data_IF_945559490973
#
_entry.id   IF_945559490973
#
_cell.length_a   1.000
_cell.length_b   1.000
_cell.length_c   1.000
_cell.angle_alpha   90.00
_cell.angle_beta   90.00
_cell.angle_gamma   90.00
#
_symmetry.space_group_name_H-M   'P 1'
#
loop_
_entity.id
_entity.type
_entity.pdbx_description
1 polymer ?
#
# COMPACT_ATOMS: atom_id res chain seq x y z
N UNK A 1 8.40 6.86 -16.90
CA UNK A 1 7.46 6.37 -15.76
C UNK A 1 6.21 5.31 -16.29
N UNK A 2 5.72 5.10 -17.06
CA UNK A 2 5.26 4.00 -18.01
C UNK A 2 5.72 2.64 -18.47
N UNK A 3 6.70 2.78 -19.05
CA UNK A 3 7.50 1.45 -19.24
C UNK A 3 8.12 1.13 -18.58
N UNK A 4 8.87 1.54 -17.20
CA UNK A 4 9.76 1.42 -16.11
C UNK A 4 8.68 0.26 -14.85
N UNK A 5 7.21 1.39 -14.86
CA UNK A 5 6.62 0.84 -14.03
C UNK A 5 5.78 -0.30 -15.14
N UNK A 6 5.67 -0.75 -16.61
CA UNK A 6 5.27 -2.05 -16.73
C UNK A 6 6.14 -3.28 -16.81
N UNK A 7 7.54 -3.09 -17.16
CA UNK A 7 9.21 -3.59 -17.09
C UNK A 7 8.69 -4.25 -15.35
N UNK A 8 8.34 -3.23 -14.34
CA UNK A 8 8.95 -3.77 -12.87
C UNK A 8 7.56 -4.73 -12.97
N UNK A 9 6.03 -4.57 -13.39
CA UNK A 9 5.12 -5.35 -13.16
C UNK A 9 5.50 -6.84 -14.03
N UNK A 10 6.16 -6.74 -14.99
CA UNK A 10 6.84 -8.03 -15.62
C UNK A 10 7.49 -8.55 -14.82
N UNK A 11 8.76 -8.02 -14.68
CA UNK A 11 9.95 -8.60 -14.11
C UNK A 11 8.97 -9.37 -12.50
N UNK A 12 8.12 -8.92 -11.60
CA UNK A 12 7.60 -9.31 -10.76
C UNK A 12 6.05 -10.39 -11.38
N UNK A 13 5.92 -10.76 -12.80
CA UNK A 13 4.88 -11.31 -12.69
C UNK A 13 3.47 -11.29 -12.46
N UNK A 14 3.45 -9.71 -11.80
CA UNK A 14 2.37 -9.56 -11.59
C UNK A 14 1.09 -8.72 -12.09
N UNK A 15 0.69 -9.67 -13.12
CA UNK A 15 -0.19 -9.66 -14.50
C UNK A 15 -1.45 -9.38 -13.83
N UNK A 16 -2.65 -8.24 -13.92
CA UNK A 16 -4.14 -8.25 -13.43
C UNK A 16 -4.74 -9.14 -13.99
N UNK A 17 -5.19 -9.63 -13.19
CA UNK A 17 -6.45 -11.27 -13.30
C UNK A 17 -7.41 -10.30 -14.26
N UNK A 18 -8.15 -10.94 -14.95
CA UNK A 18 -9.50 -10.57 -16.06
C UNK A 18 -10.44 -11.83 -15.39
N UNK A 19 -11.76 -11.39 -14.70
CA UNK A 19 -11.64 -9.91 -14.61
C UNK A 19 -11.19 -9.65 -12.81
N UNK A 20 -10.83 -8.28 -12.74
CA UNK A 20 -10.50 -7.83 -11.11
C UNK A 20 -10.95 -8.47 -10.50
N UNK A 21 -10.51 -9.72 -9.36
CA UNK A 21 -10.96 -10.32 -8.23
C UNK A 21 -10.72 -9.50 -7.37
N UNK A 22 -9.30 -9.25 -6.81
CA UNK A 22 -8.40 -8.40 -6.12
C UNK A 22 -8.87 -6.92 -5.87
N UNK A 23 -8.46 -6.46 -4.96
CA UNK A 23 -8.26 -5.20 -4.89
C UNK A 23 -7.10 -4.85 -5.63
N UNK A 24 -6.33 -5.83 -5.60
CA UNK A 24 -4.49 -5.50 -5.70
C UNK A 24 -4.69 -5.28 -7.86
N UNK A 25 -5.57 -6.35 -8.33
CA UNK A 25 -5.94 -6.44 -9.51
C UNK A 25 -6.47 -5.26 -9.95
N UNK A 26 -7.57 -4.87 -9.22
CA UNK A 26 -8.70 -3.10 -9.59
C UNK A 26 -7.51 -2.15 -9.15
N UNK A 27 -6.45 -2.54 -9.01
CA UNK A 27 -5.30 -0.85 -8.28
C UNK A 27 -4.61 -0.96 -9.52
N UNK A 28 -4.22 -2.00 -10.37
CA UNK A 28 -3.82 -1.99 -11.36
C UNK A 28 -4.54 -1.35 -12.76
N UNK A 29 -5.77 -1.93 -12.93
CA UNK A 29 -6.32 -0.82 -14.06
C UNK A 29 -6.31 0.75 -13.31
N UNK A 30 -5.87 0.89 -12.36
CA UNK A 30 -6.34 2.54 -11.99
C UNK A 30 -5.43 3.17 -12.67
N UNK A 31 -3.80 2.61 -12.36
CA UNK A 31 -2.68 2.97 -12.80
C UNK A 31 -2.42 4.10 -13.73
N UNK A 32 -2.99 3.22 -15.30
CA UNK A 32 -2.89 3.75 -16.27
C UNK A 32 -3.97 4.88 -16.32
N UNK A 33 -5.14 4.86 -15.94
CA UNK A 33 -6.15 6.19 -15.54
C UNK A 33 -5.49 7.73 -14.68
N UNK A 34 -4.59 7.07 -13.71
CA UNK A 34 -3.55 8.39 -12.95
C UNK A 34 -2.55 8.68 -13.77
N UNK A 35 -2.19 7.76 -14.80
CA UNK A 35 -0.90 8.30 -15.47
C UNK A 35 -1.50 9.10 -17.06
N UNK A 36 -2.37 8.44 -17.36
CA UNK A 36 -3.75 9.26 -18.33
C UNK A 36 -4.01 11.12 -18.07
N UNK A 37 -4.31 11.35 -16.27
CA UNK A 37 -5.01 11.97 -15.49
C UNK A 37 -3.27 13.39 -16.04
N UNK A 38 -2.33 12.97 -15.67
CA UNK A 38 -0.70 13.89 -15.43
C UNK A 38 -0.60 14.20 -16.56
N UNK A 39 -0.56 12.97 -17.68
CA UNK A 39 -0.67 13.06 -19.16
C UNK A 39 -1.42 14.48 -19.94
N UNK A 40 -2.28 14.64 -19.85
CA UNK A 40 -4.07 15.07 -19.80
C UNK A 40 -3.46 16.74 -19.81
N UNK A 41 -2.59 16.61 -18.51
CA UNK A 41 -2.00 18.21 -17.96
C UNK A 41 -1.41 18.95 -18.95
N UNK A 42 -0.15 18.22 -19.52
CA UNK A 42 0.36 18.81 -20.70
C UNK A 42 -0.57 19.31 -22.31
N UNK A 43 -1.81 18.58 -21.98
CA UNK A 43 -1.72 18.23 -23.66
C UNK A 43 -3.23 19.35 -23.88
N UNK A 44 -4.21 18.74 -22.30
CA UNK A 44 -5.94 19.54 -22.97
C UNK A 44 -6.20 20.58 -21.65
N UNK A 45 -6.90 21.09 -22.26
CA UNK A 45 -6.91 22.81 -21.49
C UNK A 45 -7.52 22.76 -20.36
N UNK A 46 -6.87 23.58 -19.69
CA UNK A 46 -7.67 23.59 -18.04
C UNK A 46 -8.56 22.61 -17.74
N UNK A 47 -10.01 23.44 -18.28
CA UNK A 47 -11.14 22.88 -17.45
C UNK A 47 -11.14 21.04 -17.40
N UNK A 48 -10.83 20.89 -18.46
CA UNK A 48 -10.90 19.33 -19.30
C UNK A 48 -9.96 18.41 -17.65
N UNK A 49 -8.48 18.61 -18.08
CA UNK A 49 -8.01 18.59 -17.25
C UNK A 49 -7.91 18.33 -15.89
N UNK A 50 -8.77 19.35 -15.26
CA UNK A 50 -9.15 19.14 -13.87
C UNK A 50 -10.46 18.30 -13.77
N UNK A 51 -11.14 18.48 -14.61
CA UNK A 51 -12.06 17.33 -14.45
C UNK A 51 -11.23 15.73 -14.55
N UNK A 52 -10.72 15.66 -15.16
CA UNK A 52 -9.86 14.46 -15.56
C UNK A 52 -9.20 13.84 -14.20
N UNK A 53 -8.60 14.45 -13.84
CA UNK A 53 -7.81 14.42 -12.38
C UNK A 53 -8.61 14.55 -11.39
N UNK A 54 -9.68 15.36 -11.13
CA UNK A 54 -10.85 14.82 -10.29
C UNK A 54 -11.66 13.50 -10.31
N UNK A 55 -11.71 13.37 -11.31
CA UNK A 55 -12.51 11.85 -11.69
C UNK A 55 -11.57 10.93 -11.05
N UNK A 56 -9.87 11.00 -12.08
CA UNK A 56 -9.33 9.62 -11.69
C UNK A 56 -8.83 9.55 -10.01
N UNK A 57 -9.01 10.89 -9.05
CA UNK A 57 -8.70 10.64 -7.92
C UNK A 57 -9.62 10.57 -6.91
N UNK A 58 -11.18 10.60 -7.33
CA UNK A 58 -12.40 10.11 -7.11
C UNK A 58 -12.75 8.85 -7.08
N UNK A 59 -12.36 7.84 -8.34
CA UNK A 59 -12.55 6.54 -8.96
C UNK A 59 -11.88 5.55 -7.35
N UNK A 60 -10.65 5.80 -7.11
CA UNK A 60 -10.11 4.89 -6.53
C UNK A 60 -10.60 3.75 -5.31
N UNK A 61 -11.41 4.95 -4.51
CA UNK A 61 -11.73 4.28 -3.40
C UNK A 61 -13.47 3.43 -3.63
N UNK A 62 -14.55 3.95 -4.05
CA UNK A 62 -15.17 3.07 -4.95
C UNK A 62 -14.76 2.25 -5.94
N UNK A 63 -14.01 1.67 -6.77
CA UNK A 63 -13.68 0.98 -7.56
C UNK A 63 -12.75 -0.54 -6.21
N UNK A 64 -11.59 0.17 -5.34
CA UNK A 64 -10.71 -0.71 -4.53
C UNK A 64 -11.86 -1.46 -3.53
N UNK A 65 -12.74 -0.71 -3.69
CA UNK A 65 -14.31 -1.20 -1.99
C UNK A 65 -15.17 -2.09 -2.87
N UNK A 66 -15.18 -1.95 -4.04
CA UNK A 66 -15.98 -2.88 -4.79
C UNK A 66 -16.09 -4.29 -4.27
N UNK A 67 -17.43 -4.87 -3.95
CA UNK A 67 -17.49 -6.37 -3.41
C UNK A 67 -16.68 -6.71 -2.28
N UNK A 68 -16.43 -5.68 -1.69
CA UNK A 68 -15.45 -6.26 -0.11
C UNK A 68 -16.32 -6.22 0.65
N UNK A 69 -16.11 -7.33 1.66
CA UNK A 69 -17.07 -7.74 3.07
C UNK A 69 -17.78 -6.15 3.68
N UNK A 70 -16.91 -5.09 3.62
CA UNK A 70 -16.69 -3.70 4.26
C UNK A 70 -17.96 -2.81 3.62
N UNK A 71 -18.35 -3.12 2.49
CA UNK A 71 -19.37 -2.34 1.49
C UNK A 71 -20.76 -3.57 1.95
N UNK A 72 -20.83 -4.75 1.78
CA UNK A 72 -21.66 -5.46 1.45
C UNK A 72 -21.38 -6.51 2.53
N UNK A 73 -22.47 -6.64 3.88
CA UNK A 73 -23.01 -7.63 4.65
C UNK A 73 -24.17 -7.96 4.47
N UNK A 74 -24.24 -9.44 4.45
CA UNK A 74 -25.43 -10.50 3.40
C UNK A 74 -26.47 -10.36 4.71
N UNK A 75 -26.87 -9.92 6.14
CA UNK A 75 -27.70 -9.74 6.71
C UNK A 75 -28.26 -8.42 6.91
N UNK A 76 -28.08 -7.10 6.39
CA UNK A 76 -28.46 -6.10 6.53
C UNK A 76 -29.33 -5.51 5.26
N UNK A 77 -30.16 -4.19 6.01
CA UNK A 77 -31.20 -3.90 4.90
C UNK A 77 -29.83 -2.83 3.72
N UNK A 78 -29.68 -3.23 2.55
CA UNK A 78 -28.91 -3.15 1.35
C UNK A 78 -29.63 -2.00 0.36
N UNK A 79 -29.06 -0.73 0.56
CA UNK A 79 -29.37 -0.35 -1.03
C UNK A 79 -28.66 0.03 -2.03
N UNK A 80 -29.07 -0.99 -3.34
CA UNK A 80 -27.98 -1.25 -4.36
C UNK A 80 -27.18 -2.50 -3.82
N UNK A 81 -27.02 -3.25 -3.10
CA UNK A 81 -26.35 -4.24 -2.60
C UNK A 81 -25.08 -3.43 -1.51
N UNK A 82 -25.36 -2.18 -1.01
CA UNK A 82 -24.65 -0.96 -0.33
C UNK A 82 -25.11 -1.30 0.99
N UNK A 83 -24.59 -1.42 2.43
CA UNK A 83 -25.13 -1.40 3.15
C UNK A 83 -25.18 0.23 3.87
N UNK A 84 -26.19 0.83 4.82
CA UNK A 84 -26.01 2.27 5.13
C UNK A 84 -24.47 2.79 5.57
N UNK A 85 -23.88 1.42 6.55
CA UNK A 85 -22.44 2.43 7.20
C UNK A 85 -21.50 1.98 5.74
N UNK A 86 -21.61 1.32 4.77
CA UNK A 86 -20.93 1.58 3.65
C UNK A 86 -20.82 2.67 2.91
N UNK A 87 -22.56 3.30 2.78
CA UNK A 87 -22.53 4.40 1.90
C UNK A 87 -21.52 5.73 2.68
N UNK A 88 -22.03 5.28 4.31
CA UNK A 88 -21.44 6.16 4.76
C UNK A 88 -19.90 6.20 4.68
N UNK A 89 -19.10 4.71 4.52
CA UNK A 89 -17.32 5.01 4.56
C UNK A 89 -17.30 5.74 3.25
N UNK A 90 -17.86 5.19 1.97
CA UNK A 90 -17.50 5.96 0.88
C UNK A 90 -17.69 7.17 0.93
N UNK A 91 -18.18 7.90 1.12
CA UNK A 91 -18.58 9.59 1.23
C UNK A 91 -17.91 9.34 2.02
N UNK A 92 -16.92 9.62 3.09
CA UNK A 92 -15.87 9.47 4.00
C UNK A 92 -14.79 9.69 3.24
N UNK A 93 -14.39 8.90 2.62
CA UNK A 93 -13.50 8.36 2.07
C UNK A 93 -13.25 8.31 0.76
N UNK A 94 -14.08 8.64 -0.39
CA UNK A 94 -14.06 9.15 -1.60
C UNK A 94 -13.27 10.80 -1.97
N UNK A 95 -13.74 11.68 -0.90
CA UNK A 95 -13.23 13.05 -1.07
C UNK A 95 -12.01 13.06 -0.95
N UNK A 96 -10.85 12.01 -0.02
CA UNK A 96 -9.88 12.32 0.83
C UNK A 96 -8.70 12.80 -0.47
N UNK A 97 -8.36 11.51 -1.33
CA UNK A 97 -7.82 11.82 -2.88
C UNK A 97 -7.64 12.86 -2.92
N UNK A 98 -8.78 13.43 -3.51
CA UNK A 98 -9.16 14.69 -4.49
C UNK A 98 -8.14 16.10 -2.91
N UNK A 99 -8.78 16.03 -1.91
CA UNK A 99 -8.90 17.33 -0.76
C UNK A 99 -6.89 17.09 -0.66
N UNK A 100 -6.21 16.13 -0.36
CA UNK A 100 -4.97 15.90 -0.21
C UNK A 100 -4.24 16.27 -1.69
N UNK A 101 -4.55 15.70 -3.23
CA UNK A 101 -4.31 16.44 -4.39
C UNK A 101 -4.37 17.90 -4.21
N UNK A 102 -5.15 18.85 -3.79
CA UNK A 102 -5.81 19.87 -3.84
C UNK A 102 -4.71 20.56 -2.84
N UNK A 103 -4.40 20.24 -1.72
CA UNK A 103 -3.86 20.74 -0.72
C UNK A 103 -2.30 20.73 -0.60
N UNK A 104 -1.92 19.56 -1.77
CA UNK A 104 -0.06 19.61 -2.11
C UNK A 104 -0.03 20.63 -3.26
N UNK A 105 -0.95 20.31 -4.11
CA UNK A 105 -0.91 21.70 -5.03
C UNK A 105 -1.01 22.31 -4.94
N UNK A 106 -1.94 23.29 -3.83
CA UNK A 106 -1.57 24.50 -2.94
C UNK A 106 -0.17 24.30 -2.38
N UNK A 107 0.16 24.28 -1.82
CA UNK A 107 1.65 24.18 -0.82
C UNK A 107 2.61 24.22 -2.32
N UNK A 108 2.18 23.40 -3.63
CA UNK A 108 3.41 23.94 -4.31
C UNK A 108 3.41 25.12 -5.02
N UNK A 109 2.28 25.54 -5.60
CA UNK A 109 2.09 26.23 -6.06
C UNK A 109 1.79 27.81 -5.59
N UNK A 110 1.73 27.91 -4.28
CA UNK A 110 1.26 28.57 -3.65
C UNK A 110 2.34 29.81 -3.05
N UNK A 111 3.81 28.82 -2.98
CA UNK A 111 4.78 29.58 -2.01
C UNK A 111 6.47 29.61 -3.50
N UNK A 112 5.86 29.38 -4.70
CA UNK A 112 7.61 29.49 -5.57
C UNK A 112 8.46 29.27 -5.14
N UNK A 113 8.61 28.10 -4.50
CA UNK A 113 9.79 27.03 -3.81
C UNK A 113 9.93 26.23 -4.56
N UNK A 114 11.45 25.98 -5.23
CA UNK A 114 11.79 25.25 -5.99
C UNK A 114 12.29 24.00 -5.15
N UNK A 115 12.30 24.07 -3.97
CA UNK A 115 13.25 23.43 -3.08
C UNK A 115 11.43 22.16 -2.76
N UNK A 116 10.86 23.06 -2.38
CA UNK A 116 9.34 22.04 -2.53
C UNK A 116 8.84 20.98 -3.45
N UNK A 117 9.08 21.44 -4.41
CA UNK A 117 9.22 21.18 -6.02
C UNK A 117 10.15 19.68 -6.42
N UNK A 118 10.96 19.82 -5.75
CA UNK A 118 12.20 19.14 -5.96
C UNK A 118 12.57 18.03 -4.89
N UNK A 119 12.22 18.07 -3.98
CA UNK A 119 11.78 16.91 -2.66
C UNK A 119 10.81 16.29 -2.66
N UNK A 120 9.27 17.44 -2.84
CA UNK A 120 8.02 16.31 -3.24
C UNK A 120 8.11 14.66 -4.27
N UNK A 121 8.54 14.58 -5.12
CA UNK A 121 8.66 13.17 -5.22
C UNK A 121 9.22 12.44 -4.56
N UNK A 122 10.34 12.49 -4.04
CA UNK A 122 11.34 12.08 -3.67
C UNK A 122 10.33 11.39 -2.19
N UNK A 123 10.38 12.22 -1.45
CA UNK A 123 9.12 12.00 -0.40
C UNK A 123 8.15 11.10 -0.27
N UNK A 124 6.89 11.20 -1.45
CA UNK A 124 6.40 10.38 -1.90
C UNK A 124 6.73 9.21 -2.47
N UNK A 125 7.66 8.91 -3.55
CA UNK A 125 8.33 7.81 -3.03
C UNK A 125 9.20 6.99 -1.83
N UNK A 126 9.57 7.72 -1.36
CA UNK A 126 9.60 7.20 -0.12
C UNK A 126 8.81 6.67 1.25
N UNK A 127 7.26 7.57 0.79
CA UNK A 127 6.24 7.11 1.84
C UNK A 127 5.61 5.76 1.03
N UNK A 128 5.53 5.60 -0.59
CA UNK A 128 5.47 4.65 -0.95
C UNK A 128 5.55 2.81 -0.70
N UNK A 129 7.00 3.55 -0.82
CA UNK A 129 8.24 2.33 -0.44
C UNK A 129 8.19 1.72 1.33
N UNK A 130 7.90 2.68 1.72
CA UNK A 130 7.49 2.33 3.38
C UNK A 130 6.43 1.85 3.77
N UNK A 131 5.32 2.52 3.41
CA UNK A 131 3.66 1.92 3.46
C UNK A 131 3.77 0.53 2.96
N UNK A 132 4.85 -0.03 1.70
CA UNK A 132 4.92 -1.09 0.97
C UNK A 132 4.95 -2.37 2.23
N UNK A 133 5.93 -1.91 2.67
CA UNK A 133 6.50 -2.65 3.30
C UNK A 133 5.73 -3.35 4.52
N UNK A 134 5.38 -1.90 5.23
CA UNK A 134 4.38 -2.51 6.21
C UNK A 134 3.30 -3.10 5.80
N UNK A 135 2.61 -2.97 4.59
CA UNK A 135 1.57 -3.60 4.22
C UNK A 135 1.83 -4.89 4.20
N UNK A 136 3.28 -5.13 2.98
CA UNK A 136 3.69 -7.18 3.74
C UNK A 136 3.62 -7.40 5.10
N UNK A 137 4.46 -6.39 5.99
CA UNK A 137 4.60 -7.05 7.36
C UNK A 137 3.14 -6.70 8.16
N UNK A 138 2.02 -6.38 7.39
CA UNK A 138 0.67 -6.76 7.61
C UNK A 138 -0.02 -7.54 6.96
N UNK A 139 0.92 -8.72 6.21
CA UNK A 139 0.51 -10.00 5.78
C UNK A 139 -0.33 -10.10 4.43
N UNK A 140 -0.39 -9.07 4.05
CA UNK A 140 -0.92 -8.72 2.03
C UNK A 140 0.53 -8.75 1.92
N UNK A 141 1.25 -9.62 1.24
CA UNK A 141 2.58 -9.39 -0.20
C UNK A 141 2.01 -8.90 -1.56
N UNK A 142 1.17 -9.32 -1.89
CA UNK A 142 0.41 -8.68 -2.90
C UNK A 142 0.74 -7.35 -3.40
N UNK A 143 -0.28 -7.41 -2.19
CA UNK A 143 -0.51 -5.41 -1.67
C UNK A 143 0.51 -4.69 -2.17
N UNK A 144 1.85 -5.49 -1.00
CA UNK A 144 2.95 -4.36 -1.09
C UNK A 144 3.85 -4.49 -2.21
N UNK A 145 4.02 -5.64 -3.18
CA UNK A 145 4.81 -5.93 -3.76
C UNK A 145 3.95 -5.04 -5.27
N UNK A 146 2.98 -4.29 -5.08
CA UNK A 146 3.00 -3.38 -6.02
C UNK A 146 3.52 -2.27 -6.15
N UNK A 147 3.79 -1.41 -4.56
CA UNK A 147 4.31 -0.22 -4.79
C UNK A 147 5.42 -0.23 -5.23
N UNK A 148 6.94 -1.57 -5.41
CA UNK A 148 7.66 -1.76 -5.80
C UNK A 148 8.09 -1.31 -7.53
N UNK A 149 7.47 -1.65 -8.30
CA UNK A 149 7.27 -1.02 -9.76
C UNK A 149 6.83 0.50 -9.84
N UNK A 150 6.04 0.83 -8.85
CA UNK A 150 5.38 2.04 -8.81
C UNK A 150 6.33 3.03 -8.23
N UNK A 151 6.86 2.70 -7.08
CA UNK A 151 8.35 3.95 -6.74
C UNK A 151 9.83 3.60 -7.69
N UNK A 152 10.07 2.50 -7.95
CA UNK A 152 10.89 2.38 -9.28
C UNK A 152 10.58 3.33 -10.41
N UNK A 153 9.26 3.53 -10.94
CA UNK A 153 9.16 3.99 -12.35
C UNK A 153 9.43 5.58 -11.61
N UNK A 154 9.07 5.83 -10.39
CA UNK A 154 9.01 7.26 -9.66
C UNK A 154 10.39 8.26 -9.31
N UNK A 155 11.24 7.18 -9.13
CA UNK A 155 12.82 7.12 -8.43
C UNK A 155 13.44 7.47 -9.55
N UNK A 156 13.79 7.41 -10.48
CA UNK A 156 14.69 8.09 -11.83
C UNK A 156 14.02 9.53 -11.79
N UNK A 157 12.88 9.74 -11.83
CA UNK A 157 11.94 11.49 -11.99
C UNK A 157 12.56 12.45 -10.66
N UNK A 158 12.43 11.55 -9.33
CA UNK A 158 12.73 12.37 -8.50
C UNK A 158 14.32 12.95 -7.72
N UNK A 159 14.85 11.49 -7.93
CA UNK A 159 16.34 12.06 -8.76
C UNK A 159 17.01 12.89 -9.05
N UNK A 160 16.20 13.14 -10.64
CA UNK A 160 17.09 14.31 -11.44
C UNK A 160 16.41 15.43 -10.94
N UNK A 161 15.03 15.51 -10.17
CA UNK A 161 14.29 16.97 -9.39
C UNK A 161 15.39 17.18 -8.47
N UNK A 162 15.48 16.18 -7.77
CA UNK A 162 16.66 16.68 -6.84
C UNK A 162 18.16 17.38 -7.13
N UNK A 163 18.75 17.00 -7.88
CA UNK A 163 20.41 16.73 -8.29
C UNK A 163 19.85 17.92 -9.72
N UNK A 164 19.25 17.89 -10.71
CA UNK A 164 19.30 19.18 -11.51
C UNK A 164 18.31 20.23 -12.01
N UNK A 165 17.21 19.60 -10.55
CA UNK A 165 16.37 21.31 -10.04
C UNK A 165 15.14 20.84 -11.07
N UNK A 166 14.26 21.42 -10.25
CA UNK A 166 12.32 21.01 -11.21
C UNK A 166 12.66 21.94 -12.37
N UNK A 167 11.70 21.25 -13.76
CA UNK A 167 12.01 21.82 -14.39
C UNK A 167 10.72 23.00 -14.80
N UNK A 168 10.39 24.28 -15.14
CA UNK A 168 9.17 24.58 -14.96
C UNK A 168 8.46 24.26 -16.00
N UNK A 169 8.84 23.64 -16.90
CA UNK A 169 8.30 23.61 -18.57
C UNK A 169 7.38 21.78 -17.94
N UNK A 170 7.77 21.54 -16.94
CA UNK A 170 7.25 19.45 -16.90
C UNK A 170 6.49 19.92 -15.58
N UNK A 171 5.16 19.48 -15.26
CA UNK A 171 4.20 19.44 -14.33
C UNK A 171 4.34 18.05 -13.57
N UNK A 172 4.65 18.45 -12.30
CA UNK A 172 5.19 17.32 -11.14
C UNK A 172 4.16 16.27 -11.21
N UNK A 173 4.09 14.80 -11.66
CA UNK A 173 2.76 13.67 -11.81
C UNK A 173 2.45 13.44 -10.55
N UNK A 174 1.90 14.98 -9.66
CA UNK A 174 0.98 14.53 -8.37
C UNK A 174 -0.33 13.55 -8.44
N UNK A 175 -0.91 13.47 -9.78
CA UNK A 175 -1.99 12.42 -9.24
C UNK A 175 -1.55 11.27 -9.38
N UNK A 176 -0.66 10.46 -9.93
CA UNK A 176 -0.30 9.36 -10.22
C UNK A 176 0.21 8.89 -8.94
N UNK A 177 1.33 10.06 -8.17
CA UNK A 177 2.10 9.74 -7.18
C UNK A 177 1.35 9.81 -5.85
N UNK A 178 0.55 11.15 -5.67
CA UNK A 178 -0.39 10.96 -4.65
C UNK A 178 -1.43 9.90 -4.82
N UNK A 179 -1.85 9.70 -6.01
CA UNK A 179 -3.22 8.56 -5.78
C UNK A 179 -2.85 7.31 -5.59
N UNK A 180 -1.69 6.75 -6.48
CA UNK A 180 -0.88 5.59 -5.98
C UNK A 180 -0.43 5.45 -4.65
N UNK A 181 -0.44 5.84 -3.78
CA UNK A 181 -0.20 6.81 -2.36
C UNK A 181 -1.58 6.21 -1.53
N UNK A 182 -2.63 6.49 -2.03
CA UNK A 182 -4.03 6.79 -1.59
C UNK A 182 -4.71 5.31 -2.14
N UNK A 183 -4.38 4.88 -3.12
CA UNK A 183 -4.52 3.34 -3.12
C UNK A 183 -4.15 2.69 -2.56
N UNK A 184 -2.66 2.67 -1.83
CA UNK A 184 -1.63 1.42 -1.05
C UNK A 184 -2.30 1.70 0.10
N UNK A 185 -2.86 2.91 0.58
CA UNK A 185 -2.68 2.94 2.02
C UNK A 185 -4.56 2.35 2.00
N UNK A 186 -5.64 2.80 1.16
CA UNK A 186 -6.57 1.75 0.90
C UNK A 186 -6.20 0.41 1.26
N UNK A 187 -5.65 0.03 0.25
CA UNK A 187 -5.50 -1.49 0.12
C UNK A 187 -5.08 -2.10 1.75
N UNK A 188 -4.12 -1.41 1.89
CA UNK A 188 -3.60 -1.69 3.18
C UNK A 188 -4.48 -1.48 4.83
N UNK A 189 -5.25 -0.64 4.61
CA UNK A 189 -5.77 -0.68 5.58
C UNK A 189 -7.50 -1.18 5.73
N UNK A 190 -7.88 -1.64 4.45
CA UNK A 190 -8.81 -2.90 3.83
C UNK A 190 -8.42 -4.26 3.85
N UNK A 191 -7.16 -4.43 3.80
CA UNK A 191 -7.24 -6.26 3.16
C UNK A 191 -5.85 -6.10 4.15
N UNK A 192 -4.70 -5.49 4.47
CA UNK A 192 -3.36 -5.07 4.62
C UNK A 192 -3.52 -4.96 6.15
N UNK A 193 -4.89 -5.05 7.34
CA UNK A 193 -4.17 -4.89 9.04
C UNK A 193 -3.21 -3.35 8.80
N UNK A 194 -3.14 -2.56 8.14
CA UNK A 194 -3.05 -1.29 8.29
C UNK A 194 -3.73 -0.60 9.12
N UNK A 195 -3.51 0.08 10.62
CA UNK A 195 -4.19 0.95 11.20
C UNK A 195 -4.60 2.40 10.78
N UNK A 196 -6.06 2.53 11.21
CA UNK A 196 -6.28 3.96 10.71
C UNK A 196 -4.87 4.78 11.13
N UNK A 197 -4.20 4.58 12.07
CA UNK A 197 -3.31 6.26 12.65
C UNK A 197 -2.39 5.99 11.53
N UNK A 198 -1.77 4.66 11.04
CA UNK A 198 -0.12 4.43 10.37
C UNK A 198 -0.89 5.18 8.90
N UNK A 199 -2.09 4.62 8.20
CA UNK A 199 -2.71 5.24 6.79
C UNK A 199 -2.75 6.95 7.16
N UNK A 200 -3.29 7.39 8.04
CA UNK A 200 -3.01 8.77 8.06
C UNK A 200 -1.97 9.78 8.24
N UNK A 201 -1.10 8.93 9.11
CA UNK A 201 0.23 9.50 9.36
C UNK A 201 0.84 9.31 7.90
N UNK A 202 0.99 8.29 7.33
CA UNK A 202 2.05 8.13 5.92
C UNK A 202 0.84 8.98 5.10
N UNK A 203 -0.14 9.45 4.60
CA UNK A 203 -0.67 10.39 4.01
C UNK A 203 -0.44 11.90 4.93
N UNK A 204 -0.21 11.93 5.87
CA UNK A 204 0.30 13.54 6.19
C UNK A 204 1.80 13.78 5.99
N UNK A 205 2.28 12.99 6.04
CA UNK A 205 4.34 12.80 5.88
C UNK A 205 3.94 14.20 4.69
N UNK A 206 4.06 13.83 3.39
CA UNK A 206 3.70 14.64 2.63
C UNK A 206 3.45 15.71 2.66
N UNK A 207 2.18 15.84 3.26
CA UNK A 207 1.66 17.43 3.20
C UNK A 207 2.18 17.86 4.81
N UNK A 208 2.82 17.56 5.23
CA UNK A 208 3.93 18.53 6.58
C UNK A 208 4.98 18.67 5.80
N UNK A 209 5.40 17.47 4.90
CA UNK A 209 7.05 18.04 4.57
C UNK A 209 7.08 18.89 3.37
N UNK A 210 5.79 19.15 2.63
CA UNK A 210 5.35 20.28 1.47
C UNK A 210 5.26 21.52 2.57
N UNK A 211 4.63 22.20 3.61
CA UNK A 211 5.22 23.16 4.32
C UNK A 211 6.13 23.91 4.30
N UNK A 212 5.50 25.51 4.05
CA UNK A 212 6.69 26.42 3.81
C UNK A 212 7.60 26.12 5.49
N UNK A 213 8.90 26.50 5.61
CA UNK A 213 9.75 26.35 6.33
C UNK A 213 10.50 27.98 6.84
N UNK A 214 10.28 28.32 8.15
CA UNK A 214 10.23 29.69 7.96
C UNK A 214 11.76 30.20 6.88
N UNK A 215 11.68 31.67 6.63
CA UNK A 215 12.67 31.95 5.35
C UNK A 215 13.98 32.41 6.75
N UNK A 216 15.03 30.98 6.33
CA UNK A 216 16.44 31.57 6.10
C UNK A 216 16.93 32.20 5.07
N UNK A 217 18.04 33.10 5.27
CA UNK A 217 18.85 33.68 4.56
C UNK A 217 18.58 32.73 2.80
N UNK A 218 18.91 33.74 1.84
CA UNK A 218 18.39 33.02 0.66
C UNK A 218 18.46 32.52 -0.34
N UNK A 219 20.14 32.47 -0.60
CA UNK A 219 20.62 31.87 -1.60
C UNK A 219 20.93 30.43 -1.37
N UNK A 220 21.86 30.08 -0.49
CA UNK A 220 22.00 28.34 -0.04
C UNK A 220 20.75 27.57 0.54
N UNK A 221 19.58 28.28 0.49
CA UNK A 221 18.26 27.48 1.48
C UNK A 221 18.14 26.73 0.78
N UNK A 222 17.62 26.79 -1.02
CA UNK A 222 16.73 25.56 -1.85
C UNK A 222 17.48 24.13 -1.26
N UNK A 223 19.00 24.14 -1.70
CA UNK A 223 19.20 22.76 -1.47
C UNK A 223 18.98 22.06 -0.01
N UNK A 224 19.63 22.83 0.83
CA UNK A 224 19.42 22.68 2.28
C UNK A 224 18.18 21.84 2.48
N UNK A 225 17.08 22.85 2.10
CA UNK A 225 15.57 22.43 2.83
C UNK A 225 14.69 21.41 2.05
N UNK A 226 15.69 20.75 0.80
CA UNK A 226 15.30 19.92 0.51
C UNK A 226 16.02 18.74 0.81
N UNK A 227 17.25 18.59 1.39
CA UNK A 227 17.60 17.88 2.19
C UNK A 227 17.33 17.32 3.45
N UNK A 228 17.02 18.63 4.61
CA UNK A 228 16.33 18.30 5.88
C UNK A 228 14.88 17.90 5.66
N UNK A 229 13.87 18.47 4.54
CA UNK A 229 12.59 17.29 4.66
C UNK A 229 12.44 16.34 4.00
N UNK A 230 13.35 15.91 3.28
CA UNK A 230 13.55 14.68 2.76
C UNK A 230 14.27 14.07 3.95
N UNK A 231 15.09 14.10 4.99
CA UNK A 231 15.54 13.59 5.63
C UNK A 231 14.56 13.47 6.95
N UNK A 232 14.03 14.17 6.90
CA UNK A 232 12.60 14.09 7.90
C UNK A 232 10.97 13.18 7.61
N UNK A 233 11.41 13.11 6.25
CA UNK A 233 10.25 12.27 6.00
C UNK A 233 10.99 10.61 6.29
N UNK A 234 12.16 10.57 5.74
CA UNK A 234 12.67 9.16 6.32
C UNK A 234 12.93 8.93 7.75
N UNK A 235 13.05 9.63 8.62
CA UNK A 235 13.10 9.40 10.28
C UNK A 235 11.47 9.34 10.51
N UNK A 236 10.42 10.02 9.94
CA UNK A 236 8.90 9.61 10.16
C UNK A 236 8.53 8.14 9.40
N UNK A 237 9.23 8.29 8.33
CA UNK A 237 8.75 6.40 7.78
C UNK A 237 9.38 5.51 8.38
N UNK A 238 11.14 5.97 9.29
CA UNK A 238 11.55 4.75 9.60
C UNK A 238 11.11 4.27 11.22
N UNK A 239 10.26 5.28 11.97
CA UNK A 239 9.35 5.06 12.87
C UNK A 239 8.20 4.19 12.63
N UNK A 240 7.38 4.77 11.73
CA UNK A 240 6.67 3.71 11.70
C UNK A 240 6.66 2.20 10.91
N UNK A 241 7.80 2.42 10.19
CA UNK A 241 8.61 1.06 9.62
C UNK A 241 9.02 0.22 10.97
N UNK A 242 9.26 1.20 11.81
CA UNK A 242 9.93 0.19 13.22
C UNK A 242 9.28 -0.48 14.15
N UNK A 243 7.98 0.80 14.12
CA UNK A 243 6.50 0.13 15.07
C UNK A 243 5.72 -0.81 14.01
N UNK A 244 5.49 -0.85 12.68
CA UNK A 244 5.26 -2.22 12.30
C UNK A 244 5.90 -3.56 12.49
N UNK A 245 7.39 -2.95 12.12
CA UNK A 245 8.34 -4.16 12.32
C UNK A 245 8.01 -4.91 13.88
N UNK A 246 7.75 -4.06 15.47
CA UNK A 246 8.01 -4.70 16.52
C UNK A 246 6.57 -5.04 16.63
N UNK A 247 5.48 -4.84 16.38
CA UNK A 247 4.10 -5.58 16.04
C UNK A 247 4.39 -7.15 15.27
N UNK A 248 4.60 -7.07 14.26
CA UNK A 248 5.23 -8.40 13.59
C UNK A 248 5.79 -8.72 14.28
N UNK A 249 7.24 -8.35 14.39
CA UNK A 249 7.94 -9.48 15.70
C UNK A 249 7.21 -10.11 16.73
N UNK A 250 6.81 -9.41 17.58
CA UNK A 250 5.67 -9.89 18.42
C UNK A 250 4.50 -11.39 17.81
N UNK A 251 4.34 -11.17 16.90
CA UNK A 251 3.04 -12.16 16.56
C UNK A 251 4.33 -13.33 16.06
N UNK A 252 5.19 -13.11 15.55
CA UNK A 252 5.90 -14.02 15.03
C UNK A 252 6.77 -14.70 15.84
N UNK A 253 6.81 -14.27 17.28
CA UNK A 253 7.82 -15.10 18.24
C UNK A 253 7.21 -16.20 18.58
N UNK A 254 6.02 -16.63 18.77
CA UNK A 254 5.38 -18.16 19.21
C UNK A 254 5.18 -18.92 18.09
N UNK A 255 5.04 -18.81 16.92
CA UNK A 255 5.56 -19.25 15.60
C UNK A 255 6.69 -20.23 15.74
N UNK A 256 7.96 -19.40 15.64
CA UNK A 256 9.46 -19.26 15.55
C UNK A 256 9.08 -20.51 16.99
N UNK A 257 8.88 -19.89 18.32
CA UNK A 257 9.23 -21.05 19.32
C UNK A 257 8.48 -22.24 19.20
N UNK A 258 7.16 -22.68 18.54
CA UNK A 258 6.81 -23.60 18.47
C UNK A 258 7.26 -24.26 17.54
N UNK A 259 8.12 -24.36 16.15
CA UNK A 259 8.39 -24.61 15.11
C UNK A 259 9.99 -25.26 16.18
N UNK A 260 10.38 -24.57 16.43
CA UNK A 260 11.60 -25.00 17.67
C UNK A 260 11.34 -26.42 18.24
N UNK A 261 10.43 -25.86 19.06
CA UNK A 261 9.70 -26.82 19.60
C UNK A 261 9.77 -28.32 18.88
N UNK A 262 8.85 -28.41 18.01
CA UNK A 262 8.69 -29.42 16.79
C UNK A 262 10.42 -30.19 16.36
N UNK A 263 11.05 -29.17 16.42
CA UNK A 263 12.14 -29.64 15.80
C UNK A 263 13.19 -30.39 16.97
N UNK A 264 12.82 -30.08 17.29
CA UNK A 264 13.80 -30.78 18.94
C UNK A 264 12.98 -32.13 19.67
N UNK A 265 11.24 -32.24 18.92
CA UNK A 265 10.68 -33.39 19.04
C UNK A 265 11.43 -34.49 18.54
N UNK A 266 12.63 -35.61 19.51
CA UNK A 266 13.28 -36.23 18.50
C UNK A 266 11.67 -37.35 17.66
N UNK A 267 12.70 -37.45 16.71
CA UNK A 267 11.66 -38.60 15.53
C UNK A 267 11.48 -39.81 16.46
N UNK A 268 10.72 -40.22 17.13
CA UNK A 268 10.00 -41.59 17.53
C UNK A 268 9.90 -42.06 16.59
N UNK A 269 10.88 -42.76 15.85
CA UNK A 269 10.61 -44.18 15.11
C UNK A 269 9.61 -44.61 16.07
N UNK A 270 8.39 -45.02 14.77
CA UNK A 270 7.33 -46.21 15.45
C UNK A 270 8.62 -47.37 16.36
N UNK A 271 8.91 -48.18 16.86
CA UNK A 271 9.60 -49.39 17.89
C UNK A 271 9.25 -49.86 16.04
N UNK A 272 10.07 -50.59 15.81
CA UNK A 272 9.90 -51.33 14.44
C UNK A 272 9.20 -52.79 14.50
N UNK A 273 8.58 -53.01 16.44
CA UNK A 273 7.97 -53.86 16.41
C UNK A 273 6.28 -53.87 16.01
N UNK A 274 6.23 -52.61 15.38
CA UNK A 274 5.14 -52.26 15.27
C UNK A 274 4.50 -52.50 13.87
N UNK A 275 5.75 -52.35 13.07
CA UNK A 275 5.30 -52.62 11.48
C UNK A 275 5.38 -53.96 11.27
N UNK A 276 5.74 -54.97 12.39
CA UNK A 276 5.58 -56.58 11.90
C UNK A 276 4.16 -57.22 12.18
N UNK A 277 3.28 -56.31 12.80
CA UNK A 277 2.03 -57.11 12.95
C UNK A 277 1.12 -56.95 11.69
N UNK A 278 0.98 -56.24 10.78
CA UNK A 278 0.03 -55.72 10.06
C UNK A 278 0.64 -56.31 8.65
N UNK A 279 1.27 -57.23 8.20
CA UNK A 279 2.02 -58.04 7.19
C UNK A 279 1.03 -59.14 6.85
N UNK A 280 0.14 -59.36 7.76
CA UNK A 280 -0.42 -61.12 7.33
C UNK A 280 -2.45 -60.27 7.79
N UNK A 281 -3.01 -59.45 7.33
CA UNK A 281 -4.25 -59.59 6.82
C UNK A 281 -4.68 -58.90 5.43
N UNK A 282 -4.88 -59.75 4.42
CA UNK A 282 -5.47 -59.35 3.39
C UNK A 282 -6.42 -58.31 3.01
N UNK A 283 -5.95 -57.50 1.95
CA UNK A 283 -6.71 -57.07 1.05
C UNK A 283 -8.30 -56.97 1.46
N UNK A 284 -8.57 -55.85 1.92
CA UNK A 284 -10.05 -55.14 2.24
C UNK A 284 -10.00 -53.70 2.32
N UNK A 285 -9.90 -53.12 0.91
CA UNK A 285 -10.48 -51.55 0.52
C UNK A 285 -11.15 -50.74 1.53
N UNK A 286 -10.36 -50.26 2.75
CA UNK A 286 -11.07 -49.26 3.80
C UNK A 286 -10.69 -47.97 3.36
N UNK A 287 -11.25 -46.78 3.21
CA UNK A 287 -11.15 -45.53 3.09
C UNK A 287 -10.06 -44.81 4.43
N UNK A 288 -9.03 -44.10 3.68
CA UNK A 288 -7.67 -43.54 4.60
C UNK A 288 -8.27 -43.05 5.68
N UNK A 289 -7.56 -43.27 6.95
CA UNK A 289 -7.84 -42.54 8.14
C UNK A 289 -7.49 -41.53 8.30
N UNK A 290 -8.30 -40.62 7.97
CA UNK A 290 -8.21 -38.77 8.40
C UNK A 290 -7.78 -38.51 9.53
N UNK A 291 -6.82 -38.28 10.33
CA UNK A 291 -6.20 -37.95 11.13
C UNK A 291 -6.87 -36.75 11.55
N UNK A 292 -8.09 -36.82 12.69
CA UNK A 292 -8.59 -35.47 13.18
C UNK A 292 -7.56 -34.98 14.16
N UNK A 293 -7.26 -33.28 13.87
CA UNK A 293 -6.46 -33.06 14.58
C UNK A 293 -7.16 -32.47 16.25
N UNK A 294 -5.80 -32.52 16.83
CA UNK A 294 -6.57 -32.09 18.52
C UNK A 294 -7.25 -30.85 18.36
N UNK A 295 -8.33 -31.52 19.38
CA UNK A 295 -9.16 -29.84 19.36
C UNK A 295 -8.45 -29.42 20.46
N UNK A 296 -8.16 -27.67 20.39
CA UNK A 296 -8.04 -26.96 21.13
C UNK A 296 -8.91 -26.36 22.47
N UNK A 297 -7.81 -26.63 24.15
CA UNK A 297 -8.68 -26.37 24.97
C UNK A 297 -8.88 -25.19 25.25
N UNK A 298 -10.60 -25.74 25.76
CA UNK A 298 -11.52 -24.50 25.83
C UNK A 298 -10.86 -23.47 26.90
N UNK A 299 -10.41 -22.17 26.56
CA UNK A 299 -9.86 -21.32 27.21
C UNK A 299 -11.79 -20.68 28.23
N UNK A 300 -11.94 -20.88 29.34
CA UNK A 300 -13.00 -20.09 30.09
C UNK A 300 -13.07 -18.79 29.96
N UNK A 301 -14.25 -18.25 29.31
CA UNK A 301 -14.24 -16.64 29.35
C UNK A 301 -14.55 -15.91 30.78
N UNK A 302 -13.28 -15.15 30.80
CA UNK A 302 -13.81 -14.07 31.87
C UNK A 302 -14.02 -12.58 31.62
#
# INVERSE_FOLDING_TARGET
>A
MLAGCVCGLLVLQILPGLPPVSAADRFLYLLPVLMLADLAETVLPTRMHRLLRSTALLTPVPLILHQSVWLTQPAAATIQGITPTGWLLLAGLTPLPLTGAVLLQRLTTGFSRPAVAAGLPLNLTCCLLCSAVVIMLGGYLKGGLLALPLAGSMLPFALRNVFAGPRPDRPLPLTYCWGSLCCLLLIGLFFGRLTPLQCSCFAAIPLVTALPLPPGSAEHCGRRQTVIRTVLTALLCSLLLYQAWSVFAVRMLPLLAHRQQLAEQPFRCCPADACSATLGQTASAGPPCVHKPPVPPHTPAG
#
